data_IF_135818110911
#
_entry.id   IF_135818110911
#
_cell.length_a   1.000
_cell.length_b   1.000
_cell.length_c   1.000
_cell.angle_alpha   90.00
_cell.angle_beta   90.00
_cell.angle_gamma   90.00
#
_symmetry.space_group_name_H-M   'P 1'
#
loop_
_entity.id
_entity.type
_entity.pdbx_description
1 polymer ?
#
# COMPACT_ATOMS: atom_id res chain seq x y z
N UNK A 1 -22.51 21.69 12.68
CA UNK A 1 -21.31 20.93 13.57
C UNK A 1 -20.79 20.33 12.17
N UNK A 2 -19.83 19.59 12.30
CA UNK A 2 -18.71 19.31 11.26
C UNK A 2 -19.33 18.56 10.27
N UNK A 3 -19.33 17.98 9.48
CA UNK A 3 -19.73 16.96 8.41
C UNK A 3 -18.50 16.04 8.71
N UNK A 4 -19.76 14.37 8.86
CA UNK A 4 -18.70 13.38 9.09
C UNK A 4 -18.57 12.06 7.70
N UNK A 5 -17.66 11.80 7.24
CA UNK A 5 -17.25 10.65 7.17
C UNK A 5 -16.90 9.58 7.55
N UNK A 6 -17.44 8.20 6.92
CA UNK A 6 -16.43 6.76 7.11
C UNK A 6 -15.73 6.16 6.24
N UNK A 7 -14.54 6.02 6.35
CA UNK A 7 -13.69 5.75 5.30
C UNK A 7 -13.93 3.58 5.32
N UNK A 8 -14.15 3.15 4.33
CA UNK A 8 -14.67 1.74 4.45
C UNK A 8 -13.43 1.18 3.04
N UNK A 9 -12.95 -0.14 3.44
CA UNK A 9 -12.00 -0.74 2.34
C UNK A 9 -12.08 -2.00 2.57
N UNK A 10 -11.95 -3.09 1.59
CA UNK A 10 -11.48 -4.47 1.49
C UNK A 10 -11.17 -5.28 2.12
N UNK A 11 -10.85 -6.33 2.34
CA UNK A 11 -10.12 -6.49 3.40
C UNK A 11 -8.61 -6.81 3.12
N UNK A 12 -8.35 -6.34 1.94
CA UNK A 12 -6.88 -5.82 2.27
C UNK A 12 -6.67 -4.07 2.36
N UNK A 13 -6.29 -3.71 3.37
CA UNK A 13 -5.97 -2.48 4.03
C UNK A 13 -4.43 -1.95 3.46
N UNK A 14 -4.16 -1.07 2.79
CA UNK A 14 -3.25 -0.40 2.28
C UNK A 14 -3.13 0.88 3.05
N UNK A 15 -2.34 0.42 3.66
CA UNK A 15 -2.24 1.10 5.36
C UNK A 15 -1.67 2.46 4.78
N UNK A 16 -0.67 3.24 3.99
CA UNK A 16 -0.34 4.22 3.49
C UNK A 16 -1.55 5.00 2.49
N UNK A 17 -2.42 4.18 1.54
CA UNK A 17 -3.71 4.95 0.94
C UNK A 17 -4.58 5.51 2.19
N UNK A 18 -4.58 4.46 3.38
CA UNK A 18 -5.63 4.51 3.84
C UNK A 18 -5.19 6.06 4.75
N UNK A 19 -4.02 6.20 5.36
CA UNK A 19 -3.71 7.19 5.98
C UNK A 19 -3.32 8.70 5.28
N UNK A 20 -3.54 8.64 3.79
CA UNK A 20 -3.47 9.90 3.08
C UNK A 20 -5.35 10.08 3.04
N UNK A 21 -5.71 9.55 2.36
CA UNK A 21 -7.23 9.21 2.51
C UNK A 21 -7.72 10.33 3.92
N UNK A 22 -7.83 9.70 5.06
CA UNK A 22 -7.80 10.06 6.39
C UNK A 22 -7.76 11.38 6.06
N UNK A 23 -6.23 11.74 5.91
CA UNK A 23 -5.51 13.29 6.30
C UNK A 23 -6.11 14.16 5.10
N UNK A 24 -6.30 13.82 4.04
CA UNK A 24 -7.23 14.54 2.94
C UNK A 24 -8.48 14.76 3.25
N UNK A 25 -9.48 13.37 3.50
CA UNK A 25 -11.14 14.38 4.62
C UNK A 25 -10.95 15.43 5.80
N UNK A 26 -9.73 15.05 6.83
CA UNK A 26 -9.09 15.89 7.70
C UNK A 26 -9.24 17.24 7.24
N UNK A 27 -8.29 17.22 6.44
CA UNK A 27 -8.05 18.74 5.97
C UNK A 27 -9.57 19.53 5.22
N UNK A 28 -10.24 18.73 5.10
CA UNK A 28 -11.65 19.17 3.88
C UNK A 28 -12.21 19.10 5.42
N UNK A 29 -11.92 18.97 6.62
CA UNK A 29 -12.91 19.83 7.59
C UNK A 29 -13.99 18.65 7.94
N UNK A 30 -14.20 17.36 7.25
CA UNK A 30 -14.71 16.10 8.12
C UNK A 30 -14.04 15.48 9.41
N UNK A 31 -15.26 15.02 10.03
CA UNK A 31 -15.33 14.55 11.26
C UNK A 31 -14.92 12.56 10.71
N UNK A 32 -13.68 12.41 10.96
CA UNK A 32 -13.57 10.58 10.68
C UNK A 32 -14.35 9.77 11.76
N UNK A 33 -15.58 8.92 11.17
CA UNK A 33 -16.52 7.82 11.53
C UNK A 33 -15.74 6.49 11.85
N UNK A 34 -14.92 6.26 13.10
CA UNK A 34 -14.48 5.18 13.44
C UNK A 34 -15.56 3.78 13.80
N UNK A 35 -16.46 3.00 13.33
CA UNK A 35 -17.12 1.68 13.52
C UNK A 35 -18.32 2.50 14.90
N UNK A 36 -18.78 3.77 14.40
CA UNK A 36 -19.58 4.60 15.06
C UNK A 36 -21.03 4.06 14.48
N UNK A 37 -22.23 3.93 15.63
CA UNK A 37 -23.40 3.77 14.91
C UNK A 37 -23.91 5.01 14.39
N UNK A 38 -24.36 4.84 13.33
CA UNK A 38 -25.12 5.94 12.72
C UNK A 38 -24.44 6.46 11.13
N UNK A 39 -25.19 6.83 10.15
CA UNK A 39 -24.74 7.27 8.93
C UNK A 39 -24.49 8.18 8.58
N UNK A 40 -23.17 8.25 8.05
CA UNK A 40 -22.32 9.51 8.06
C UNK A 40 -22.67 10.24 6.39
N UNK A 41 -22.26 11.50 6.62
CA UNK A 41 -22.90 12.10 5.30
C UNK A 41 -22.02 11.96 4.60
N UNK A 42 -21.26 11.60 4.26
CA UNK A 42 -19.99 10.67 3.16
C UNK A 42 -19.68 9.34 3.25
N UNK A 43 -19.84 8.69 2.63
CA UNK A 43 -19.09 7.22 2.76
C UNK A 43 -18.01 7.43 1.22
N UNK A 44 -17.17 7.08 1.93
CA UNK A 44 -15.70 7.21 1.57
C UNK A 44 -15.26 5.49 1.18
N UNK A 45 -15.03 5.13 0.07
CA UNK A 45 -14.88 3.36 -0.64
C UNK A 45 -13.37 3.57 -1.04
N UNK A 46 -13.07 2.75 -0.10
CA UNK A 46 -11.38 2.26 -1.28
C UNK A 46 -11.35 1.21 -1.48
N UNK A 47 -10.67 1.29 -3.03
CA UNK A 47 -10.95 -0.18 -3.31
C UNK A 47 -12.13 -1.49 -3.40
N UNK A 48 -12.72 -0.84 -4.26
CA UNK A 48 -14.58 -1.30 -3.67
C UNK A 48 -14.63 -2.52 -4.40
N UNK A 49 -13.71 -3.24 -4.69
CA UNK A 49 -14.18 -4.76 -5.41
C UNK A 49 -14.59 -5.59 -4.67
N UNK A 50 -14.18 -5.81 -3.21
CA UNK A 50 -14.44 -7.01 -2.36
C UNK A 50 -15.68 -6.44 -0.71
N UNK A 51 -16.00 -4.89 -1.25
CA UNK A 51 -16.78 -4.13 -0.14
C UNK A 51 -18.09 -4.45 -0.19
N UNK A 52 -18.80 -5.60 0.95
CA UNK A 52 -20.09 -5.32 0.95
C UNK A 52 -20.53 -4.70 2.17
N UNK A 53 -19.86 -3.56 2.39
CA UNK A 53 -20.23 -3.15 3.48
C UNK A 53 -20.57 -1.63 2.60
N UNK A 54 -21.83 -1.40 3.32
CA UNK A 54 -22.69 0.09 3.17
C UNK A 54 -23.28 -0.05 1.94
N UNK A 55 -24.05 -1.26 1.01
CA UNK A 55 -24.44 -1.02 -0.13
C UNK A 55 -25.74 -0.29 0.40
N UNK A 56 -26.71 -0.33 0.68
CA UNK A 56 -27.46 0.32 1.16
C UNK A 56 -27.64 2.13 1.50
N UNK A 57 -26.39 2.84 1.41
CA UNK A 57 -26.23 3.99 2.20
C UNK A 57 -27.01 5.06 1.04
N UNK A 58 -27.28 5.61 1.15
CA UNK A 58 -28.36 6.76 0.60
C UNK A 58 -27.80 7.88 -0.05
N UNK A 59 -26.52 8.26 1.28
CA UNK A 59 -25.74 9.55 0.51
C UNK A 59 -25.07 9.91 -0.50
N UNK A 60 -24.03 10.57 -0.52
CA UNK A 60 -22.74 10.83 -1.71
C UNK A 60 -22.19 9.65 -1.27
N UNK A 61 -21.19 9.70 -2.35
CA UNK A 61 -20.04 8.50 -2.22
C UNK A 61 -18.59 9.08 -3.14
N UNK A 62 -17.64 8.97 -2.45
CA UNK A 62 -16.07 9.07 -2.77
C UNK A 62 -15.62 7.70 -2.98
N UNK A 63 -15.35 7.07 -4.24
CA UNK A 63 -14.87 6.31 -4.27
C UNK A 63 -13.39 6.08 -4.95
N UNK A 64 -12.63 5.42 -4.17
CA UNK A 64 -10.65 5.76 -4.88
C UNK A 64 -10.86 4.29 -5.70
N UNK A 65 -10.81 4.36 -6.97
CA UNK A 65 -9.78 2.87 -7.89
C UNK A 65 -8.78 3.04 -8.21
N UNK A 66 -7.59 2.42 -7.53
CA UNK A 66 -6.44 2.75 -7.33
C UNK A 66 -5.33 1.36 -7.59
N UNK A 67 -6.48 0.63 -7.95
CA UNK A 67 -5.80 -0.65 -8.34
C UNK A 67 -6.09 -1.30 -9.41
N UNK A 68 -7.13 -1.12 -9.97
CA UNK A 68 -8.24 -1.49 -11.14
C UNK A 68 -7.76 -2.98 -11.48
N UNK A 69 -7.82 -4.06 -10.93
CA UNK A 69 -7.66 -5.06 -11.57
C UNK A 69 -9.04 -5.53 -11.67
N UNK A 70 -10.55 -4.87 -11.28
CA UNK A 70 -11.78 -5.39 -11.77
C UNK A 70 -12.47 -3.93 -12.61
N UNK A 71 -13.63 -4.15 -13.54
CA UNK A 71 -14.38 -3.30 -13.98
C UNK A 71 -15.60 -3.46 -13.29
N UNK A 72 -15.96 -3.01 -11.85
CA UNK A 72 -16.95 -3.04 -11.48
C UNK A 72 -18.02 -2.16 -12.13
N UNK A 73 -19.40 -1.91 -11.80
CA UNK A 73 -20.54 -1.17 -12.30
C UNK A 73 -20.81 -0.96 -10.80
N UNK A 74 -20.27 0.30 -10.59
CA UNK A 74 -20.28 1.18 -9.47
C UNK A 74 -22.13 1.64 -9.07
N UNK A 75 -22.36 1.73 -9.90
CA UNK A 75 -23.99 2.96 -9.91
C UNK A 75 -24.71 1.51 -9.53
N UNK A 76 -24.38 0.11 -10.40
CA UNK A 76 -25.38 -0.93 -9.50
C UNK A 76 -24.94 -1.27 -8.43
N UNK A 77 -23.46 -1.36 -7.79
CA UNK A 77 -23.45 -2.17 -6.47
C UNK A 77 -23.79 -1.04 -5.32
N UNK A 78 -24.39 0.26 -5.30
CA UNK A 78 -24.43 1.61 -4.81
C UNK A 78 -25.96 1.73 -5.24
N UNK A 79 -26.65 1.02 -5.22
CA UNK A 79 -28.28 1.17 -6.10
C UNK A 79 -29.10 2.53 -5.41
N UNK A 80 -28.57 2.94 -3.97
CA UNK A 80 -29.43 3.87 -3.09
C UNK A 80 -28.91 5.33 -3.05
N UNK A 81 -27.30 5.26 -3.45
CA UNK A 81 -26.45 6.14 -3.42
C UNK A 81 -27.15 7.78 -4.46
N UNK A 82 -27.11 8.65 -3.53
CA UNK A 82 -27.26 10.22 -4.15
C UNK A 82 -26.42 10.21 -5.15
N UNK A 83 -25.40 10.35 -5.15
CA UNK A 83 -24.14 10.83 -6.04
C UNK A 83 -22.61 9.46 -5.50
N UNK A 84 -22.24 9.51 -6.69
CA UNK A 84 -20.34 8.49 -7.20
C UNK A 84 -19.74 9.17 -7.56
N UNK A 85 -18.91 9.78 -6.96
CA UNK A 85 -17.36 10.13 -7.19
C UNK A 85 -16.61 9.23 -7.52
N UNK A 86 -16.00 8.68 -8.95
CA UNK A 86 -14.88 7.98 -9.15
C UNK A 86 -13.79 8.70 -9.25
N UNK A 87 -13.00 8.47 -8.63
CA UNK A 87 -11.61 8.36 -8.46
C UNK A 87 -10.39 7.74 -8.66
N UNK A 88 -10.31 7.91 -9.92
CA UNK A 88 -9.39 6.51 -10.68
C UNK A 88 -8.39 7.23 -12.13
N UNK A 89 -7.29 6.74 -12.46
CA UNK A 89 -6.41 6.88 -13.69
C UNK A 89 -6.78 6.24 -14.74
N UNK A 90 -7.67 5.53 -14.46
CA UNK A 90 -8.36 4.45 -15.68
C UNK A 90 -9.07 5.45 -16.26
N UNK A 91 -9.62 4.55 -17.51
CA UNK A 91 -11.02 5.05 -18.14
C UNK A 91 -12.23 5.39 -17.45
N UNK A 92 -13.22 6.07 -17.48
CA UNK A 92 -14.68 5.78 -17.15
C UNK A 92 -15.13 4.69 -17.65
N UNK A 93 -16.47 3.97 -16.81
CA UNK A 93 -16.75 2.74 -16.73
C UNK A 93 -17.33 2.96 -18.52
N UNK A 94 -17.41 2.06 -19.27
CA UNK A 94 -18.31 1.95 -20.67
C UNK A 94 -19.21 1.36 -20.29
N UNK A 95 -20.80 1.88 -20.78
CA UNK A 95 -21.84 1.73 -20.48
C UNK A 95 -22.97 3.05 -20.49
N UNK A 96 -24.12 3.13 -20.44
CA UNK A 96 -25.24 4.09 -20.49
C UNK A 96 -24.46 4.76 -19.45
N UNK A 97 -24.37 6.10 -19.55
CA UNK A 97 -23.59 6.99 -18.23
C UNK A 97 -25.09 6.84 -17.33
N UNK A 98 -24.52 6.65 -16.18
CA UNK A 98 -25.65 6.83 -14.98
C UNK A 98 -25.14 8.40 -14.65
N UNK A 99 -26.53 9.06 -14.08
CA UNK A 99 -26.43 10.30 -14.10
C UNK A 99 -26.12 10.70 -12.64
N UNK A 100 -25.30 9.53 -11.97
CA UNK A 100 -25.45 9.56 -10.44
C UNK A 100 -23.79 9.58 -10.55
N UNK A 101 -23.06 9.16 -11.27
CA UNK A 101 -21.72 9.02 -11.58
C UNK A 101 -20.89 9.99 -12.45
N UNK A 102 -20.16 10.28 -11.38
CA UNK A 102 -18.93 11.54 -11.97
C UNK A 102 -17.67 10.92 -11.30
N UNK A 103 -16.68 10.94 -12.78
CA UNK A 103 -15.72 10.37 -12.98
C UNK A 103 -14.79 11.70 -12.89
N UNK A 104 -13.50 11.31 -11.31
CA UNK A 104 -12.27 12.43 -11.53
C UNK A 104 -11.09 11.60 -11.78
N UNK A 105 -10.82 11.73 -12.85
CA UNK A 105 -9.59 11.20 -13.69
C UNK A 105 -8.05 11.88 -12.83
N UNK A 106 -7.51 10.99 -11.87
CA UNK A 106 -6.73 11.93 -10.88
C UNK A 106 -5.96 10.22 -9.95
N UNK A 107 -5.02 10.35 -9.72
CA UNK A 107 -4.45 9.18 -8.81
C UNK A 107 -5.16 9.29 -7.42
N UNK A 108 -4.65 8.92 -6.17
CA UNK A 108 -4.88 9.16 -4.76
C UNK A 108 -4.62 10.53 -4.16
N UNK A 109 -4.96 11.60 -3.28
CA UNK A 109 -4.41 12.77 -2.60
C UNK A 109 -3.50 11.89 -1.75
N UNK A 110 -2.50 12.66 -1.71
CA UNK A 110 -1.26 12.40 -0.88
C UNK A 110 -0.82 13.53 0.03
N UNK A 111 -0.61 13.31 1.08
CA UNK A 111 -0.16 14.38 1.94
C UNK A 111 1.43 14.32 2.20
N UNK A 112 2.16 14.85 1.56
CA UNK A 112 3.85 14.82 2.03
C UNK A 112 4.10 14.74 3.23
N UNK A 113 3.63 15.79 4.09
CA UNK A 113 3.78 15.54 5.54
C UNK A 113 4.02 14.37 6.66
N UNK A 114 3.11 13.59 5.78
CA UNK A 114 3.32 12.15 6.21
C UNK A 114 4.20 11.18 5.96
N UNK A 115 4.69 11.58 5.04
CA UNK A 115 5.75 10.63 4.44
C UNK A 115 6.96 10.95 4.36
N UNK A 116 7.47 12.14 4.40
CA UNK A 116 8.91 12.94 4.30
C UNK A 116 9.89 12.08 5.55
N UNK A 117 10.37 12.15 5.41
CA UNK A 117 12.23 11.65 6.62
C UNK A 117 13.02 12.84 6.69
N UNK A 118 13.49 13.08 7.84
CA UNK A 118 14.63 14.09 7.62
C UNK A 118 15.42 13.58 6.54
N UNK A 119 16.41 14.60 6.13
CA UNK A 119 17.57 14.56 4.58
C UNK A 119 18.31 13.55 5.28
N UNK A 120 19.14 12.92 5.32
CA UNK A 120 20.52 11.96 5.73
C UNK A 120 21.61 12.87 5.24
N UNK A 121 22.76 12.98 5.75
CA UNK A 121 23.79 13.52 5.79
C UNK A 121 24.81 12.83 4.84
N UNK A 122 24.39 11.55 4.68
CA UNK A 122 25.15 10.71 3.30
C UNK A 122 23.93 9.51 2.76
N UNK A 123 23.61 9.02 1.28
CA UNK A 123 22.67 8.41 0.57
C UNK A 123 23.72 7.36 0.12
N UNK A 124 23.06 6.16 0.19
CA UNK A 124 23.45 5.03 -0.42
C UNK A 124 23.72 4.98 -1.79
N UNK A 125 23.66 3.73 -2.07
CA UNK A 125 23.75 3.25 -3.95
C UNK A 125 21.71 2.68 -4.05
N UNK A 126 21.58 2.78 -4.99
CA UNK A 126 20.15 1.97 -5.76
C UNK A 126 19.23 0.89 -4.87
N UNK A 127 18.62 1.14 -4.26
CA UNK A 127 17.65 0.47 -3.59
C UNK A 127 16.01 -0.06 -4.21
N UNK A 128 15.84 -1.58 -4.40
CA UNK A 128 14.83 -2.10 -4.51
C UNK A 128 13.86 -2.82 -2.86
N UNK A 129 13.19 -1.72 -2.87
CA UNK A 129 12.55 -2.03 -1.36
C UNK A 129 10.65 -2.35 -1.67
N UNK A 130 10.54 -3.99 -1.50
CA UNK A 130 9.28 -4.44 -1.97
C UNK A 130 9.35 -6.50 -1.36
N UNK A 131 7.96 -6.43 -1.43
CA UNK A 131 8.24 -7.61 -1.11
C UNK A 131 8.17 -8.30 -2.50
N UNK A 132 8.81 -9.78 -2.96
CA UNK A 132 9.12 -10.40 -4.11
C UNK A 132 8.15 -10.98 -4.45
N UNK A 133 7.59 -10.52 -6.24
CA UNK A 133 6.30 -10.89 -6.81
C UNK A 133 6.65 -11.65 -7.74
N UNK A 134 6.02 -12.74 -7.64
CA UNK A 134 6.57 -14.05 -8.70
C UNK A 134 6.20 -13.68 -10.22
N UNK A 135 6.75 -12.60 -11.31
CA UNK A 135 6.22 -12.36 -12.14
C UNK A 135 6.66 -13.46 -13.32
N UNK A 136 6.34 -14.35 -14.15
CA UNK A 136 7.32 -14.95 -14.69
C UNK A 136 7.09 -14.88 -16.01
N UNK A 137 8.24 -14.67 -17.01
CA UNK A 137 8.90 -13.98 -17.73
C UNK A 137 8.99 -12.49 -18.40
N UNK A 138 8.55 -12.22 -17.38
CA UNK A 138 8.98 -10.40 -17.09
C UNK A 138 10.28 -9.86 -16.94
N UNK A 139 10.47 -9.08 -18.26
CA UNK A 139 12.35 -9.27 -18.79
C UNK A 139 12.42 -8.11 -17.44
N UNK A 140 11.69 -7.32 -17.03
CA UNK A 140 12.48 -6.00 -16.06
C UNK A 140 12.41 -6.49 -14.12
N UNK A 141 11.85 -8.06 -14.15
CA UNK A 141 11.87 -8.89 -13.15
C UNK A 141 13.08 -9.07 -13.10
N UNK A 142 13.35 -10.10 -14.50
CA UNK A 142 14.51 -10.99 -14.81
C UNK A 142 15.93 -9.98 -14.80
N UNK A 143 15.84 -8.85 -15.35
CA UNK A 143 16.72 -7.89 -14.82
C UNK A 143 17.19 -7.14 -13.76
N UNK A 144 16.53 -6.85 -13.14
CA UNK A 144 16.46 -6.36 -11.84
C UNK A 144 17.02 -7.79 -10.86
N UNK A 145 16.39 -8.91 -10.58
CA UNK A 145 16.77 -9.81 -10.27
C UNK A 145 18.67 -10.13 -10.63
N UNK A 146 19.12 -10.20 -11.77
CA UNK A 146 20.46 -9.52 -12.23
C UNK A 146 21.21 -8.48 -11.47
N UNK A 147 20.56 -7.52 -11.31
CA UNK A 147 21.00 -6.28 -10.66
C UNK A 147 21.44 -6.84 -9.56
N UNK A 148 20.49 -7.52 -8.78
CA UNK A 148 20.60 -7.60 -7.30
C UNK A 148 21.81 -8.64 -7.02
N UNK A 149 21.32 -9.89 -7.98
CA UNK A 149 22.34 -10.86 -7.42
C UNK A 149 24.12 -10.39 -7.50
N UNK A 150 24.03 -9.26 -8.68
CA UNK A 150 25.32 -8.85 -8.59
C UNK A 150 25.95 -7.58 -7.93
N UNK A 151 25.46 -7.54 -6.61
CA UNK A 151 25.45 -6.73 -5.87
C UNK A 151 25.18 -4.80 -6.00
N UNK A 152 24.75 -4.53 -7.16
CA UNK A 152 24.57 -3.41 -7.97
C UNK A 152 23.47 -2.46 -7.26
N UNK A 153 22.23 -3.90 -7.00
CA UNK A 153 20.81 -3.05 -6.22
C UNK A 153 20.86 -3.76 -5.07
N UNK A 154 20.75 -3.19 -4.18
CA UNK A 154 20.28 -3.56 -2.40
C UNK A 154 18.80 -3.90 -2.30
N UNK A 155 18.27 -5.11 -1.97
CA UNK A 155 16.72 -5.30 -1.83
C UNK A 155 16.46 -5.56 -0.61
N UNK A 156 15.43 -4.96 0.01
CA UNK A 156 14.28 -5.16 0.96
C UNK A 156 13.39 -5.62 0.92
N UNK A 157 12.89 -6.60 1.91
CA UNK A 157 11.18 -6.42 1.76
C UNK A 157 11.20 -7.77 1.73
N UNK A 158 10.19 -8.70 2.31
CA UNK A 158 9.60 -10.10 2.17
C UNK A 158 9.92 -11.44 1.19
N UNK A 159 9.76 -12.59 1.33
CA UNK A 159 9.95 -13.42 0.09
C UNK A 159 10.93 -13.31 -1.11
N UNK A 160 11.97 -12.75 -0.97
CA UNK A 160 13.28 -12.78 -1.54
C UNK A 160 13.89 -13.79 -1.63
N UNK A 161 13.52 -15.00 -0.48
CA UNK A 161 14.49 -16.30 0.15
C UNK A 161 13.81 -17.40 -1.07
N UNK A 162 12.51 -17.15 -1.54
CA UNK A 162 12.14 -18.01 -2.46
C UNK A 162 13.07 -17.92 -4.19
N UNK A 163 13.88 -16.95 -3.91
CA UNK A 163 15.29 -16.68 -5.20
C UNK A 163 16.31 -16.77 -4.53
N UNK A 164 16.29 -17.34 -3.52
CA UNK A 164 17.71 -17.17 -2.80
C UNK A 164 18.78 -16.04 -2.37
N UNK A 165 17.57 -14.93 -2.18
CA UNK A 165 18.07 -14.01 -1.32
C UNK A 165 17.61 -13.23 0.12
N UNK A 166 18.59 -13.54 0.56
CA UNK A 166 18.23 -13.17 2.34
C UNK A 166 18.24 -11.94 2.76
N UNK A 167 16.77 -11.68 2.93
CA UNK A 167 15.88 -10.09 3.52
C UNK A 167 14.85 -10.57 4.70
N UNK A 168 14.38 -9.44 5.29
CA UNK A 168 13.58 -9.20 5.94
C UNK A 168 12.69 -8.40 5.52
N UNK A 169 11.41 -8.85 5.98
CA UNK A 169 9.92 -8.25 6.15
C UNK A 169 10.20 -6.40 6.78
N UNK A 170 9.71 -5.36 6.14
CA UNK A 170 10.29 -3.98 6.30
C UNK A 170 8.72 -3.92 7.26
N UNK A 171 8.41 -2.75 8.14
CA UNK A 171 7.34 -1.94 8.28
C UNK A 171 7.41 -0.78 7.19
N UNK A 172 6.37 0.15 7.35
CA UNK A 172 6.49 1.15 6.23
C UNK A 172 7.22 2.37 6.42
N UNK A 173 7.83 2.75 7.90
CA UNK A 173 8.47 3.19 8.11
C UNK A 173 10.09 2.93 8.04
N UNK A 174 10.34 1.50 8.16
CA UNK A 174 11.79 1.49 7.81
C UNK A 174 11.70 1.59 6.53
N UNK A 175 10.34 0.68 5.14
CA UNK A 175 10.72 1.13 4.41
C UNK A 175 11.42 2.90 3.41
N UNK A 176 10.15 3.80 4.11
CA UNK A 176 10.45 5.29 4.10
C UNK A 176 11.87 5.56 4.52
N UNK A 177 12.43 4.81 5.63
CA UNK A 177 13.97 5.50 6.18
C UNK A 177 15.07 4.94 4.67
N UNK A 178 14.84 3.64 4.25
CA UNK A 178 15.73 3.10 3.74
C UNK A 178 15.63 3.80 2.16
N UNK A 179 14.20 4.23 2.07
CA UNK A 179 13.94 4.91 0.74
C UNK A 179 15.26 6.31 0.34
N UNK A 180 14.61 7.00 1.57
CA UNK A 180 15.32 8.34 2.09
C UNK A 180 16.97 8.23 2.21
N UNK A 181 17.35 7.19 2.71
CA UNK A 181 18.32 6.79 2.95
C UNK A 181 19.60 6.57 1.28
N UNK A 182 18.70 6.77 0.43
CA UNK A 182 19.23 5.90 -0.72
C UNK A 182 18.93 6.65 -1.85
N UNK A 183 19.53 7.30 -3.14
CA UNK A 183 19.45 8.26 -4.03
C UNK A 183 18.89 7.82 -5.43
N UNK A 184 18.14 6.52 -5.45
CA UNK A 184 17.63 5.95 -6.48
C UNK A 184 16.73 4.85 -5.75
N UNK A 185 15.84 4.19 -6.19
CA UNK A 185 15.17 3.10 -6.02
C UNK A 185 14.55 2.40 -7.52
N UNK A 186 14.15 1.08 -7.19
CA UNK A 186 13.37 0.56 -8.89
C UNK A 186 11.94 -0.26 -8.04
N UNK A 187 11.20 0.76 -8.81
CA UNK A 187 9.66 0.45 -9.08
C UNK A 187 8.97 -0.76 -9.80
N UNK A 188 9.57 -1.68 -9.24
CA UNK A 188 8.90 -2.31 -10.47
C UNK A 188 7.16 -3.25 -9.98
N UNK A 189 6.19 -2.56 -11.26
CA UNK A 189 4.92 -3.10 -11.19
C UNK A 189 4.46 -4.60 -11.99
N UNK A 190 3.41 -4.81 -11.37
CA UNK A 190 2.79 -6.06 -11.78
C UNK A 190 2.35 -5.18 -13.40
N UNK A 191 2.58 -6.54 -14.25
CA UNK A 191 2.20 -6.24 -15.77
C UNK A 191 0.88 -5.77 -16.55
N UNK A 192 0.01 -6.20 -15.48
CA UNK A 192 -1.30 -5.86 -15.56
C UNK A 192 -1.89 -4.56 -14.13
N UNK A 193 -0.58 -3.64 -14.06
CA UNK A 193 -1.07 -2.18 -13.38
C UNK A 193 -0.32 -1.55 -14.54
N UNK A 194 0.71 -1.64 -15.62
CA UNK A 194 1.25 -0.66 -15.88
C UNK A 194 0.53 0.43 -16.96
N UNK A 195 0.18 1.14 -17.12
CA UNK A 195 -0.20 2.12 -17.84
C UNK A 195 -1.88 2.19 -17.38
N UNK A 196 -2.72 1.72 -16.28
CA UNK A 196 -3.95 1.95 -15.58
C UNK A 196 -3.61 2.49 -13.77
N UNK A 197 -2.55 2.64 -13.55
CA UNK A 197 -2.15 3.21 -12.00
C UNK A 197 -0.94 2.90 -11.70
N UNK A 198 -0.72 3.82 -10.46
CA UNK A 198 0.57 3.82 -10.41
C UNK A 198 1.16 3.65 -9.13
N UNK A 199 2.47 2.85 -8.75
CA UNK A 199 3.29 2.16 -7.61
C UNK A 199 3.19 3.46 -6.26
N UNK A 200 3.05 3.45 -4.95
CA UNK A 200 3.35 3.89 -4.27
C UNK A 200 4.49 4.34 -3.89
N UNK A 201 5.62 3.62 -4.43
CA UNK A 201 7.04 4.26 -5.06
C UNK A 201 7.18 5.30 -5.55
N UNK A 202 6.14 5.58 -6.67
CA UNK A 202 6.33 7.15 -7.31
C UNK A 202 6.31 8.26 -6.54
N UNK A 203 5.23 8.07 -5.61
CA UNK A 203 5.48 9.37 -4.44
C UNK A 203 5.90 9.05 -3.40
N UNK A 204 6.40 7.86 -2.59
CA UNK A 204 7.04 8.38 -1.35
C UNK A 204 8.32 8.06 -1.57
N UNK A 205 8.89 7.72 -2.67
CA UNK A 205 10.84 8.12 -2.99
C UNK A 205 10.49 9.24 -3.56
N UNK A 206 10.23 10.19 -4.04
CA UNK A 206 10.45 11.23 -4.66
C UNK A 206 10.21 12.37 -3.50
N UNK A 207 9.24 12.05 -2.48
CA UNK A 207 9.36 13.05 -1.27
C UNK A 207 10.23 13.15 -0.40
N UNK A 208 10.79 11.95 -0.77
CA UNK A 208 12.48 10.87 0.13
C UNK A 208 13.76 11.71 -0.21
N UNK A 209 13.24 12.83 -1.99
CA UNK A 209 14.93 12.47 -2.33
C UNK A 209 15.23 11.37 -2.99
N UNK A 210 14.60 10.28 -3.20
CA UNK A 210 15.07 9.30 -4.01
C UNK A 210 14.51 8.72 -5.27
N UNK A 211 14.91 9.12 -6.28
CA UNK A 211 14.79 9.22 -7.73
C UNK A 211 14.39 7.44 -8.09
N UNK A 212 12.98 7.62 -8.78
CA UNK A 212 12.60 6.21 -9.21
C UNK A 212 12.64 5.42 -10.98
N UNK A 213 13.49 4.17 -11.17
CA UNK A 213 13.67 3.91 -12.27
C UNK A 213 12.73 3.19 -12.10
N UNK A 214 11.86 3.21 -13.22
CA UNK A 214 10.11 2.17 -13.97
C UNK A 214 10.31 1.64 -14.64
N UNK A 215 9.32 1.16 -15.60
CA UNK A 215 9.48 0.29 -16.51
C UNK A 215 8.83 1.85 -17.79
N UNK A 216 8.44 1.43 -19.01
CA UNK A 216 7.73 2.47 -19.76
C UNK A 216 6.56 2.59 -19.71
N UNK A 217 6.05 3.50 -19.58
CA UNK A 217 4.34 3.47 -19.34
C UNK A 217 3.90 3.76 -18.01
N UNK A 218 4.28 3.81 -17.02
CA UNK A 218 4.03 3.70 -15.52
C UNK A 218 3.90 4.95 -14.79
N UNK A 219 4.49 5.87 -15.87
CA UNK A 219 4.57 7.02 -15.21
C UNK A 219 3.24 7.87 -16.05
N UNK A 220 2.23 7.67 -15.46
CA UNK A 220 0.69 7.98 -15.97
C UNK A 220 0.55 9.78 -15.75
N UNK A 221 1.63 10.60 -14.74
CA UNK A 221 1.13 11.45 -14.34
C UNK A 221 2.30 12.64 -14.69
N UNK A 222 3.30 11.78 -14.46
CA UNK A 222 4.97 12.98 -15.22
C UNK A 222 5.43 12.94 -13.62
N UNK A 223 5.49 12.15 -12.67
CA UNK A 223 5.73 12.51 -11.37
C UNK A 223 7.15 12.90 -11.18
N UNK A 224 8.01 14.11 -10.42
CA UNK A 224 8.92 14.32 -10.48
C UNK A 224 9.74 13.25 -9.93
N UNK A 225 11.11 12.95 -10.32
CA UNK A 225 11.41 12.38 -10.06
C UNK A 225 11.95 10.45 -10.61
N UNK A 226 10.81 10.52 -11.35
CA UNK A 226 10.34 9.27 -12.03
C UNK A 226 10.65 8.92 -13.12
N UNK A 227 11.88 7.93 -13.64
CA UNK A 227 12.79 8.28 -14.61
C UNK A 227 12.43 6.81 -15.34
N UNK A 228 11.57 7.07 -15.91
CA UNK A 228 11.32 5.47 -17.21
C UNK A 228 12.63 5.18 -18.01
N UNK A 229 12.79 3.86 -17.67
CA UNK A 229 13.95 3.01 -18.70
C UNK A 229 13.75 2.14 -19.32
N UNK A 230 14.19 2.00 -20.78
CA UNK A 230 13.81 0.90 -21.37
C UNK A 230 14.14 -0.54 -21.06
N UNK A 231 15.20 -0.58 -19.98
CA UNK A 231 15.62 -1.81 -19.40
C UNK A 231 16.42 -1.49 -18.33
N UNK A 232 16.29 -1.94 -17.16
CA UNK A 232 17.29 -2.28 -15.81
C UNK A 232 18.31 -2.67 -16.02
N UNK A 233 19.28 -1.97 -16.26
CA UNK A 233 20.50 -2.47 -16.36
C UNK A 233 21.67 -1.63 -15.73
N UNK A 234 23.10 -2.11 -16.18
CA UNK A 234 23.90 -1.80 -14.91
C UNK A 234 24.35 0.02 -14.99
N UNK A 235 24.33 0.42 -16.13
CA UNK A 235 23.92 1.97 -16.51
C UNK A 235 22.89 2.75 -15.59
N UNK A 236 21.89 2.23 -15.57
CA UNK A 236 20.74 2.19 -14.77
C UNK A 236 21.03 2.51 -13.56
N UNK A 237 21.67 1.69 -13.00
CA UNK A 237 22.08 1.43 -11.36
C UNK A 237 23.24 2.34 -10.90
N UNK A 238 24.20 2.67 -12.21
CA UNK A 238 25.23 3.33 -12.06
C UNK A 238 24.95 4.97 -12.32
N UNK A 239 23.74 5.54 -11.95
CA UNK A 239 23.50 6.40 -12.93
C UNK A 239 23.84 7.32 -11.46
N UNK A 240 24.40 8.80 -11.21
CA UNK A 240 24.94 9.43 -9.85
C UNK A 240 24.05 10.72 -9.53
N UNK A 241 23.41 10.46 -8.28
CA UNK A 241 22.72 11.49 -8.10
C UNK A 241 23.59 12.25 -6.72
N UNK A 242 23.60 14.04 -6.54
CA UNK A 242 24.14 14.56 -5.91
C UNK A 242 22.49 14.70 -4.70
N UNK A 243 23.94 15.39 -3.94
CA UNK A 243 22.70 15.08 -2.62
C UNK A 243 21.42 16.46 -2.57
N UNK A 244 22.28 17.35 -3.07
CA UNK A 244 21.91 18.93 -3.34
C UNK A 244 20.32 18.27 -4.26
N UNK A 245 20.42 17.48 -5.58
CA UNK A 245 19.63 16.91 -6.40
C UNK A 245 18.48 16.45 -6.04
N UNK A 246 19.08 15.54 -5.39
CA UNK A 246 18.13 14.48 -3.92
C UNK A 246 17.36 15.55 -2.75
N UNK A 247 17.45 16.40 -2.47
CA UNK A 247 16.92 17.49 -1.85
C UNK A 247 16.12 18.35 -2.60
N UNK A 248 16.15 19.04 -3.83
CA UNK A 248 15.54 19.58 -4.86
C UNK A 248 14.54 18.75 -5.08
N UNK A 249 14.62 17.84 -5.61
CA UNK A 249 13.34 16.54 -5.73
C UNK A 249 12.52 16.76 -4.79
N UNK A 250 12.94 16.31 -3.38
CA UNK A 250 12.01 16.05 -2.30
C UNK A 250 11.02 17.61 -1.90
N UNK A 251 11.53 18.41 -2.72
CA UNK A 251 10.76 19.83 -2.35
C UNK A 251 9.71 19.97 -3.92
N UNK A 252 10.12 19.54 -5.30
CA UNK A 252 9.35 19.53 -5.98
C UNK A 252 8.21 18.52 -6.09
N UNK A 253 8.68 17.33 -5.40
CA UNK A 253 7.50 16.61 -5.60
C UNK A 253 6.72 16.77 -4.27
N UNK A 254 6.80 17.15 -3.22
CA UNK A 254 6.11 18.00 -2.06
C UNK A 254 5.43 18.53 -3.46
N UNK A 255 5.75 19.72 -3.79
CA UNK A 255 4.62 20.81 -4.27
C UNK A 255 4.17 20.43 -5.34
N UNK A 256 4.42 18.78 -5.90
CA UNK A 256 3.62 18.37 -7.06
C UNK A 256 2.20 17.73 -6.65
N UNK A 257 2.49 16.69 -5.66
CA UNK A 257 1.72 15.72 -4.56
C UNK A 257 0.57 17.06 -4.01
N UNK A 258 1.26 18.04 -2.92
CA UNK A 258 0.04 18.91 -2.93
C UNK A 258 -0.91 19.63 -3.81
N UNK A 259 -0.21 20.21 -4.93
CA UNK A 259 -1.27 20.93 -6.75
C UNK A 259 -2.21 19.48 -6.74
N UNK A 260 -1.21 18.03 -6.97
CA UNK A 260 -2.44 17.24 -7.13
C UNK A 260 -3.22 16.77 -6.24
N UNK A 261 -3.27 16.93 -5.02
CA UNK A 261 -4.24 17.27 -3.88
C UNK A 261 -5.25 17.69 -4.17
N UNK A 262 -5.45 19.09 -4.51
CA UNK A 262 -6.14 20.37 -4.56
C UNK A 262 -6.49 20.11 -5.57
N UNK A 263 -6.25 19.67 -6.59
CA UNK A 263 -7.09 19.32 -7.92
C UNK A 263 -7.94 18.35 -7.59
N UNK A 264 -7.74 16.86 -7.14
CA UNK A 264 -8.30 16.25 -6.66
C UNK A 264 -9.60 16.93 -6.10
N UNK A 265 -9.47 17.61 -4.55
CA UNK A 265 -10.61 18.29 -3.89
C UNK A 265 -11.40 19.22 -4.48
N UNK A 266 -11.11 19.70 -5.32
CA UNK A 266 -12.13 21.17 -6.51
C UNK A 266 -12.42 20.00 -7.33
N UNK A 267 -11.96 19.01 -7.65
CA UNK A 267 -13.17 18.30 -8.26
C UNK A 267 -14.32 17.54 -7.64
N UNK A 268 -13.96 17.27 -6.30
CA UNK A 268 -15.01 16.92 -5.42
C UNK A 268 -15.85 17.84 -4.60
N UNK A 269 -15.69 19.13 -5.58
CA UNK A 269 -16.42 19.89 -4.30
C UNK A 269 -15.73 20.24 -3.28
N UNK A 270 -14.42 20.06 -2.52
CA UNK A 270 -14.48 20.29 -1.31
C UNK A 270 -13.46 21.69 -1.17
N UNK A 271 -13.26 21.99 -0.02
CA UNK A 271 -12.63 23.10 0.45
C UNK A 271 -11.51 22.85 1.32
N UNK A 272 -10.47 22.43 0.96
CA UNK A 272 -9.16 22.57 1.65
C UNK A 272 -8.67 23.35 2.63
N UNK A 273 -8.43 23.47 3.52
CA UNK A 273 -7.04 23.87 4.64
C UNK A 273 -5.80 23.14 4.58
N UNK A 274 -5.37 24.28 3.59
CA UNK A 274 -4.16 23.94 2.79
C UNK A 274 -2.98 23.44 3.84
N UNK A 275 -2.81 23.78 5.25
CA UNK A 275 -1.62 23.77 6.24
C UNK A 275 -2.79 22.62 7.08
N UNK A 276 -2.50 21.04 6.59
CA UNK A 276 -3.69 20.43 7.67
C UNK A 276 -3.03 20.70 9.01
N UNK A 277 -3.53 20.85 10.20
CA UNK A 277 -3.77 21.11 11.23
C UNK A 277 -2.58 20.28 11.76
N UNK A 278 -1.37 21.14 12.60
CA UNK A 278 -0.02 19.84 13.08
C UNK A 278 -0.90 18.83 14.05
N UNK A 279 -1.61 18.96 14.97
CA UNK A 279 -2.39 17.88 15.48
C UNK A 279 -2.86 16.71 14.30
N UNK A 280 -3.58 17.16 13.65
CA UNK A 280 -4.31 16.07 12.38
C UNK A 280 -2.75 15.26 12.26
N UNK A 281 -1.88 15.97 11.64
CA UNK A 281 -0.66 14.90 11.16
C UNK A 281 -0.22 14.58 12.44
N UNK A 282 0.29 14.74 13.68
CA UNK A 282 0.80 14.44 14.71
C UNK A 282 0.22 12.76 15.16
N UNK A 283 -1.53 13.36 15.03
CA UNK A 283 -2.55 11.44 15.22
C UNK A 283 -2.60 10.77 14.36
N UNK A 284 -2.06 10.79 12.77
CA UNK A 284 -1.92 10.25 11.75
C UNK A 284 -0.68 9.64 11.88
N UNK A 285 0.80 10.25 11.91
CA UNK A 285 2.03 9.92 12.43
C UNK A 285 2.25 8.75 13.45
N UNK A 286 1.47 9.37 14.55
CA UNK A 286 1.12 7.90 15.41
C UNK A 286 0.55 7.06 15.25
N UNK A 287 -0.62 6.93 14.23
CA UNK A 287 -1.08 5.79 14.14
C UNK A 287 -0.10 4.94 13.10
N UNK A 288 0.81 5.79 12.14
CA UNK A 288 1.78 4.82 11.39
C UNK A 288 2.63 4.24 12.76
N UNK A 289 2.66 4.79 13.86
CA UNK A 289 3.76 4.23 14.65
C UNK A 289 2.91 3.49 15.41
N UNK A 290 2.02 2.94 15.69
CA UNK A 290 1.06 2.02 16.18
C UNK A 290 1.59 0.96 15.61
N UNK A 291 1.37 1.23 13.91
CA UNK A 291 1.09 -0.06 13.10
C UNK A 291 2.43 -0.29 12.90
N UNK A 292 3.58 0.22 12.59
CA UNK A 292 4.97 -0.14 12.70
C UNK A 292 5.23 -1.40 14.59
N UNK A 293 5.09 -0.86 15.23
CA UNK A 293 5.03 -1.90 16.57
C UNK A 293 4.21 -2.93 16.30
N UNK A 294 3.07 -2.58 16.16
CA UNK A 294 2.08 -4.53 15.62
C UNK A 294 3.02 -4.71 14.38
N UNK A 295 3.50 -4.49 13.59
CA UNK A 295 4.10 -5.29 12.74
C UNK A 295 5.50 -5.97 13.18
N UNK A 296 6.20 -5.12 14.03
CA UNK A 296 7.17 -6.01 14.90
C UNK A 296 6.95 -6.73 15.75
N UNK A 297 5.60 -6.85 16.64
CA UNK A 297 5.12 -7.82 17.32
C UNK A 297 5.39 -9.05 16.89
N UNK A 298 4.54 -8.80 15.89
CA UNK A 298 4.00 -9.95 14.80
C UNK A 298 5.14 -10.50 14.27
N UNK A 299 6.16 -10.33 13.75
CA UNK A 299 7.62 -10.36 13.06
C UNK A 299 8.28 -10.91 14.85
N UNK A 300 8.19 -10.98 15.67
CA UNK A 300 8.86 -11.49 16.95
C UNK A 300 7.98 -12.67 17.16
N UNK A 301 6.58 -12.82 17.24
CA UNK A 301 6.03 -13.91 17.55
C UNK A 301 6.18 -14.78 16.46
N UNK A 302 6.10 -14.41 15.13
CA UNK A 302 6.41 -15.37 14.30
C UNK A 302 7.65 -16.01 14.03
N UNK A 303 8.73 -15.37 14.69
CA UNK A 303 10.05 -15.98 14.69
C UNK A 303 9.96 -16.72 16.06
N UNK A 304 9.75 -16.42 17.39
CA UNK A 304 9.42 -17.31 18.82
C UNK A 304 8.60 -18.86 18.21
N UNK A 305 7.87 -18.63 17.44
CA UNK A 305 6.56 -20.05 17.09
C UNK A 305 7.72 -20.62 15.91
N UNK A 306 8.93 -20.21 15.51
CA UNK A 306 9.93 -20.98 13.92
C UNK A 306 10.72 -21.25 15.00
N UNK A 307 11.36 -20.79 16.18
CA UNK A 307 11.83 -21.38 16.93
C UNK A 307 11.46 -22.45 18.38
N UNK A 308 10.65 -21.80 18.65
CA UNK A 308 9.44 -23.55 19.13
C UNK A 308 9.06 -24.42 18.29
N UNK A 309 8.99 -24.42 17.01
CA UNK A 309 7.93 -25.44 16.26
C UNK A 309 8.94 -26.69 15.72
N UNK A 310 10.30 -26.71 16.23
CA UNK A 310 10.87 -27.84 16.00
C UNK A 310 11.00 -28.38 16.64
N UNK A 311 11.32 -28.29 18.46
CA UNK A 311 11.12 -28.67 19.88
C UNK A 311 9.78 -29.64 20.21
N UNK A 312 8.89 -29.07 19.95
CA UNK A 312 7.41 -29.44 19.47
C UNK A 312 6.82 -30.28 18.85
N UNK A 313 7.66 -30.75 17.41
CA UNK A 313 7.45 -31.18 16.39
C UNK A 313 8.25 -32.78 16.95
N UNK A 314 9.18 -32.76 17.69
CA UNK A 314 10.03 -33.76 18.13
C UNK A 314 9.72 -34.01 19.03
N UNK A 315 8.47 -33.66 19.72
CA UNK A 315 8.13 -34.20 21.27
C UNK A 315 7.14 -34.84 20.70
N UNK A 316 6.04 -34.13 19.80
CA UNK A 316 4.91 -34.76 19.06
C UNK A 316 5.62 -36.71 18.17
N UNK A 317 6.26 -36.27 17.30
CA UNK A 317 7.09 -37.35 17.06
C UNK A 317 7.42 -38.01 18.02
N UNK A 318 8.26 -38.24 19.14
CA UNK A 318 8.85 -38.77 20.30
C UNK A 318 7.67 -39.62 20.91
N UNK A 319 6.28 -38.79 21.23
CA UNK A 319 4.75 -39.07 21.85
C UNK A 319 4.14 -40.00 20.44
N UNK A 320 4.03 -39.75 19.55
CA UNK A 320 3.89 -40.80 18.21
C UNK A 320 4.28 -41.87 18.80
N UNK A 321 5.75 -41.67 18.55
CA UNK A 321 6.44 -43.10 18.90
C UNK A 321 6.19 -43.88 19.93
N UNK A 322 6.07 -43.47 20.99
CA UNK A 322 5.80 -44.17 22.41
C UNK A 322 4.10 -44.44 22.54
N UNK A 323 3.28 -43.72 22.01
CA UNK A 323 1.84 -44.06 21.79
C UNK A 323 1.86 -45.70 21.00
N UNK A 324 2.75 -45.60 19.72
CA UNK A 324 2.59 -47.11 18.85
C UNK A 324 3.27 -48.17 19.77
N UNK A 325 4.49 -47.94 20.65
CA UNK A 325 5.00 -48.84 21.14
C UNK A 325 4.52 -49.50 21.88
N UNK A 326 3.08 -48.66 23.09
CA UNK A 326 2.24 -49.12 23.73
C UNK A 326 0.60 -49.49 23.49
N UNK A 327 0.81 -49.57 21.84
CA UNK A 327 -0.23 -50.66 20.98
C UNK A 327 -0.94 -49.15 21.06
N UNK A 328 -1.41 -48.24 20.98
CA UNK A 328 -2.22 -47.07 20.84
C UNK A 328 -2.16 -46.42 19.68
N UNK A 329 -3.22 -47.23 18.87
CA UNK A 329 -3.45 -46.63 17.43
C UNK A 329 -4.00 -44.78 17.82
N UNK A 330 -3.28 -44.12 16.61
CA UNK A 330 -3.50 -42.84 16.34
C UNK A 330 -5.15 -42.20 16.53
N UNK A 331 -5.82 -43.43 15.46
CA UNK A 331 -7.23 -42.96 15.53
C UNK A 331 -8.14 -42.45 16.52
N UNK A 332 -7.56 -43.22 17.19
CA UNK A 332 -8.65 -43.34 18.60
C UNK A 332 -8.71 -41.93 19.68
N UNK A 333 -7.41 -41.11 19.23
CA UNK A 333 -7.75 -40.34 20.04
C UNK A 333 -8.42 -39.06 19.47
N UNK A 334 -8.57 -39.01 18.43
CA UNK A 334 -9.33 -38.04 17.10
C UNK A 334 -10.85 -38.28 17.28
N UNK A 335 -11.37 -39.57 17.64
CA UNK A 335 -12.91 -39.19 17.35
C UNK A 335 -13.43 -39.41 19.33
N UNK A 336 -12.36 -39.58 20.00
CA UNK A 336 -12.94 -38.53 21.63
C UNK A 336 -13.14 -37.66 21.74
N UNK A 337 -12.53 -36.36 20.58
CA UNK A 337 -12.94 -35.33 20.50
C UNK A 337 -14.16 -34.87 19.82
N UNK A 338 -14.71 -35.59 19.22
CA UNK A 338 -16.00 -35.10 18.07
C UNK A 338 -17.54 -35.76 18.79
N UNK A 339 -16.96 -36.48 19.79
CA UNK A 339 -18.43 -37.11 20.72
C UNK A 339 -18.69 -36.05 21.68
N UNK A 340 -19.24 -34.97 21.42
CA UNK A 340 -20.16 -33.76 22.43
C UNK A 340 -21.63 -34.65 22.05
N UNK A 341 -22.17 -34.44 22.95
CA UNK A 341 -23.92 -35.16 22.53
C UNK A 341 -24.23 -33.88 21.64
N UNK A 342 -24.98 -34.36 20.62
CA UNK A 342 -26.21 -33.46 20.14
C UNK A 342 -27.52 -33.95 21.52
N UNK A 343 -28.14 -32.67 22.53
CA UNK A 343 -29.36 -32.26 22.09
C UNK A 343 -29.80 -30.69 21.74
#
# INVERSE_FOLDING_TARGET
MKPSCRIVSSDYLDRDVYLNICGFYEAAGFQLLEAAPGDPDLLVVLRGDNGTADQDFAGPIHLYDYVREYRVDWARRYPRALSIALVSLGEPPQGPADPRLHHVRAYLPVIPELWTCPSPALRGGPVHVSNYKRMPGDPFQEQLLALIRSGRVAVHGGRWELVGVRTRPLSYRQANRLIAASTSCFGLMWPYQRGTTLSGRMWQAPLNGCFVFSEPGTDLLGCPGVIERPQFDAATASLPFSSERCDALAQEAATFWRRHTEMIASALDLALQLEPDGASIRRLRRRLLVWDLEFRLQQLQARLAAWLSPPLTALRRSLARLARSLGLHPRQIQDRRRGGPHQ
#
